data_IF_022326674532
#
_entry.id   IF_022326674532
#
_cell.length_a   1.000
_cell.length_b   1.000
_cell.length_c   1.000
_cell.angle_alpha   90.00
_cell.angle_beta   90.00
_cell.angle_gamma   90.00
#
_symmetry.space_group_name_H-M   'P 1'
#
loop_
_entity.id
_entity.type
_entity.pdbx_description
1 polymer ?
#
# COMPACT_ATOMS: atom_id res chain seq x y z
N UNK A 1 2.10 -1.08 -6.61
CA UNK A 1 2.97 -1.45 -5.64
C UNK A 1 3.75 -1.04 -5.49
N UNK A 2 4.92 -0.98 -4.42
CA UNK A 2 5.92 -0.07 -3.49
C UNK A 2 6.93 -1.74 -4.06
N UNK A 3 7.84 -1.50 -4.70
CA UNK A 3 9.52 -2.29 -4.35
C UNK A 3 9.97 -1.93 -3.40
N UNK A 4 10.35 -3.15 -2.78
CA UNK A 4 11.21 -3.46 -1.58
C UNK A 4 12.73 -3.09 -1.61
N UNK A 5 13.63 -2.39 -0.37
CA UNK A 5 14.75 -2.79 -0.77
C UNK A 5 15.04 -4.16 -0.01
N UNK A 6 16.39 -4.08 -0.48
CA UNK A 6 16.95 -5.80 0.30
C UNK A 6 17.21 -6.82 -0.42
N UNK A 7 17.16 -6.71 -1.78
CA UNK A 7 17.20 -7.14 -3.16
C UNK A 7 16.24 -9.04 -2.85
N UNK A 8 15.37 -8.91 -2.24
CA UNK A 8 14.54 -10.19 -1.73
C UNK A 8 13.54 -10.77 -3.30
N UNK A 9 13.83 -9.32 -3.91
CA UNK A 9 12.49 -9.39 -4.91
C UNK A 9 11.15 -9.37 -4.66
N UNK A 10 10.84 -8.96 -3.58
CA UNK A 10 9.08 -8.57 -2.98
C UNK A 10 9.17 -7.28 -3.28
N UNK A 11 7.72 -6.94 -3.02
CA UNK A 11 6.95 -5.48 -3.44
C UNK A 11 6.43 -6.08 -2.28
N UNK A 12 5.59 -4.44 -1.72
CA UNK A 12 4.38 -4.18 -0.78
C UNK A 12 3.42 -4.10 -1.50
N UNK A 13 2.04 -4.74 -1.53
CA UNK A 13 0.96 -4.46 -2.07
C UNK A 13 -0.86 -3.53 -0.84
N UNK A 14 -0.98 -3.04 -1.04
CA UNK A 14 -1.86 -2.49 -0.23
C UNK A 14 -2.86 -2.21 -0.38
N UNK A 15 -4.35 -2.44 0.41
CA UNK A 15 -5.44 -2.67 0.07
C UNK A 15 -6.12 -1.38 0.58
N UNK A 16 -7.08 -0.58 -0.16
CA UNK A 16 -7.68 0.50 0.87
C UNK A 16 -9.04 -0.07 1.34
N UNK A 17 -9.99 0.29 2.06
CA UNK A 17 -11.05 -0.40 2.97
C UNK A 17 -11.98 -0.76 2.54
N UNK A 18 -12.13 -1.05 1.32
CA UNK A 18 -13.15 -1.59 -0.01
C UNK A 18 -12.46 -2.12 -0.68
N UNK A 19 -11.33 -2.91 -0.48
CA UNK A 19 -10.83 -3.91 -0.72
C UNK A 19 -10.42 -4.10 -2.39
N UNK A 20 -9.65 -2.39 -2.78
CA UNK A 20 -9.26 -2.07 -4.14
C UNK A 20 -7.40 -1.56 -3.87
N UNK A 21 -7.02 -1.95 -4.77
CA UNK A 21 -5.44 -2.13 -4.72
C UNK A 21 -4.69 -0.37 -4.98
N UNK A 22 -4.40 0.10 -3.58
CA UNK A 22 -3.68 1.46 -3.68
C UNK A 22 -2.85 1.76 -4.95
N UNK A 23 -3.13 2.93 -5.36
CA UNK A 23 -1.92 3.18 -6.27
C UNK A 23 -0.95 4.48 -5.54
N UNK A 24 0.40 4.10 -6.08
CA UNK A 24 1.27 4.70 -5.17
C UNK A 24 2.12 6.09 -6.52
N UNK A 25 1.38 6.84 -6.59
CA UNK A 25 1.39 7.86 -7.74
C UNK A 25 1.30 9.23 -6.72
N UNK A 26 0.71 9.26 -5.45
CA UNK A 26 0.10 10.55 -5.23
C UNK A 26 -0.67 11.42 -5.33
N UNK A 27 -1.39 10.76 -6.53
CA UNK A 27 -2.73 11.62 -6.86
C UNK A 27 -3.88 10.85 -7.28
N UNK A 28 -3.90 9.45 -7.14
CA UNK A 28 -4.91 8.61 -7.35
C UNK A 28 -5.41 8.20 -5.87
N UNK A 29 -6.96 9.21 -5.64
CA UNK A 29 -7.85 8.77 -4.40
C UNK A 29 -7.84 7.03 -4.02
N UNK A 30 -8.30 6.95 -2.94
CA UNK A 30 -8.99 5.97 -2.58
C UNK A 30 -10.34 5.78 -2.55
N UNK A 31 -10.98 6.65 -2.86
CA UNK A 31 -12.27 6.72 -2.75
C UNK A 31 -12.52 7.03 -1.43
N UNK A 32 -14.03 7.74 -0.86
CA UNK A 32 -14.68 8.39 -0.13
C UNK A 32 -14.48 7.47 1.13
N UNK A 33 -14.71 7.64 2.37
CA UNK A 33 -14.79 7.41 3.72
C UNK A 33 -16.05 8.13 3.89
N UNK A 34 -17.11 7.27 4.73
CA UNK A 34 -17.98 8.15 5.56
C UNK A 34 -17.76 8.43 6.50
N UNK A 35 -17.73 9.40 7.23
CA UNK A 35 -17.52 9.51 8.42
C UNK A 35 -18.32 10.28 9.57
N UNK A 36 -18.06 9.59 10.99
CA UNK A 36 -18.90 9.96 11.85
C UNK A 36 -18.00 11.11 12.58
N UNK A 37 -19.06 12.13 13.53
CA UNK A 37 -18.59 12.50 14.61
C UNK A 37 -17.84 11.90 15.66
N UNK A 38 -16.60 12.74 15.54
CA UNK A 38 -15.58 12.67 16.35
C UNK A 38 -14.48 11.25 15.58
N UNK A 39 -13.58 10.46 16.41
CA UNK A 39 -12.80 9.25 16.21
C UNK A 39 -13.28 8.47 14.94
N UNK A 40 -12.63 8.64 13.61
CA UNK A 40 -12.40 7.75 12.61
C UNK A 40 -11.42 6.78 12.47
N UNK A 41 -11.47 5.42 12.34
CA UNK A 41 -10.91 4.58 11.71
C UNK A 41 -10.51 4.23 10.70
N UNK A 42 -9.87 4.16 9.54
CA UNK A 42 -9.46 3.64 8.31
C UNK A 42 -8.74 2.72 8.62
N UNK A 43 -9.26 1.62 8.17
CA UNK A 43 -8.53 0.30 7.79
C UNK A 43 -7.80 -0.33 6.35
N UNK A 44 -6.41 -0.44 6.49
CA UNK A 44 -6.07 -0.73 5.07
C UNK A 44 -5.44 -2.34 5.35
N UNK A 45 -5.39 -3.04 4.38
CA UNK A 45 -4.85 -4.89 4.71
C UNK A 45 -3.46 -4.55 3.71
N UNK A 46 -2.54 -4.93 3.90
CA UNK A 46 -1.24 -4.93 3.21
C UNK A 46 -0.65 -6.46 3.21
N UNK A 47 -0.04 -6.76 1.77
CA UNK A 47 0.68 -8.13 1.68
C UNK A 47 2.07 -7.79 0.87
N UNK A 48 2.73 -8.97 1.02
CA UNK A 48 3.77 -9.27 0.48
C UNK A 48 4.19 -9.86 -0.31
N UNK A 49 4.08 -9.21 -2.20
CA UNK A 49 4.24 -10.55 -3.25
C UNK A 49 5.80 -10.45 -3.91
N UNK A 50 5.76 -11.68 -4.59
CA UNK A 50 6.86 -11.59 -5.87
C UNK A 50 6.38 -9.80 -6.70
N UNK A 51 8.12 -9.13 -6.86
CA UNK A 51 7.83 -7.97 -7.37
C UNK A 51 7.56 -7.87 -9.37
N UNK A 52 7.52 -7.15 -9.56
CA UNK A 52 7.41 -6.82 -11.24
C UNK A 52 8.31 -7.56 -11.93
N UNK A 53 10.05 -7.50 -11.82
CA UNK A 53 11.23 -7.69 -11.90
C UNK A 53 11.15 -8.95 -12.62
N UNK A 54 10.27 -9.72 -12.78
CA UNK A 54 10.42 -11.10 -13.11
C UNK A 54 11.20 -12.58 -12.68
N UNK A 55 12.07 -11.58 -11.68
CA UNK A 55 13.09 -12.32 -10.81
C UNK A 55 12.55 -13.68 -9.65
N UNK A 56 13.12 -14.92 -9.49
CA UNK A 56 12.67 -15.37 -8.28
C UNK A 56 13.02 -14.92 -7.00
N UNK A 57 11.44 -14.87 -6.03
CA UNK A 57 11.95 -14.41 -4.73
C UNK A 57 13.08 -14.99 -4.15
N UNK A 58 13.91 -14.33 -3.62
CA UNK A 58 14.60 -14.75 -2.07
C UNK A 58 15.03 -14.04 -0.73
N UNK A 59 15.20 -15.30 -0.13
CA UNK A 59 15.50 -15.20 1.41
C UNK A 59 15.74 -13.41 1.63
N UNK A 60 15.64 -13.06 2.78
CA UNK A 60 16.03 -12.07 3.26
C UNK A 60 15.53 -10.83 3.90
N UNK A 61 16.38 -9.71 4.86
CA UNK A 61 14.83 -8.54 4.94
C UNK A 61 14.37 -7.78 4.30
N UNK A 62 13.44 -7.23 4.01
CA UNK A 62 12.61 -5.85 3.44
C UNK A 62 12.17 -4.87 3.87
N UNK A 63 12.18 -4.23 3.44
CA UNK A 63 11.21 -3.12 3.79
C UNK A 63 10.77 -2.12 2.56
N UNK A 64 9.86 -1.11 2.50
CA UNK A 64 9.04 -0.32 2.00
C UNK A 64 8.97 0.83 2.39
N UNK A 65 9.24 2.74 2.27
CA UNK A 65 8.17 3.47 2.78
C UNK A 65 7.69 3.99 1.87
N UNK A 66 6.57 4.91 2.35
CA UNK A 66 5.29 5.44 1.98
C UNK A 66 5.17 6.52 2.51
N UNK A 67 4.72 7.63 2.22
CA UNK A 67 4.06 8.63 2.59
C UNK A 67 2.25 8.71 2.30
N UNK A 68 1.62 8.68 3.27
CA UNK A 68 -0.26 9.22 2.72
C UNK A 68 -0.74 10.62 3.22
N UNK A 69 -1.46 10.91 2.35
CA UNK A 69 -2.39 12.24 2.72
C UNK A 69 -3.59 11.59 2.63
N UNK A 70 -4.05 12.59 3.77
CA UNK A 70 -5.77 12.94 3.95
C UNK A 70 -6.41 13.71 3.47
N UNK A 71 -7.12 13.77 2.29
CA UNK A 71 -8.07 14.84 1.72
C UNK A 71 -9.17 15.08 2.21
N UNK A 72 -10.14 16.07 2.56
CA UNK A 72 -11.19 16.22 2.66
C UNK A 72 -11.97 16.95 2.15
N UNK A 73 -13.78 16.64 1.80
CA UNK A 73 -14.35 17.40 0.95
C UNK A 73 -15.72 18.51 2.08
#
# INVERSE_FOLDING_TARGET
MLKTVGETNTAIVVLNPHGSRVKFDGKTSTGPSNLVDGNNTLHFTTYVMKDDSGNSVKEGAFSAVANFNLTYQ
#
